data_IF_453969388138
#
_entry.id   IF_453969388138
#
_cell.length_a   1.000
_cell.length_b   1.000
_cell.length_c   1.000
_cell.angle_alpha   90.00
_cell.angle_beta   90.00
_cell.angle_gamma   90.00
#
_symmetry.space_group_name_H-M   'P 1'
#
loop_
_entity.id
_entity.type
_entity.pdbx_description
1 polymer ?
#
# COMPACT_ATOMS: atom_id res chain seq x y z
N UNK A 1 -15.66 21.80 38.49
CA UNK A 1 -14.82 21.17 37.69
C UNK A 1 -15.60 19.44 37.66
N UNK A 2 -16.01 19.48 36.48
CA UNK A 2 -16.81 17.97 36.79
C UNK A 2 -16.27 17.47 35.43
N UNK A 3 -15.56 15.98 36.23
CA UNK A 3 -15.10 15.24 35.29
C UNK A 3 -16.27 14.30 34.41
N UNK A 4 -16.03 14.66 33.16
CA UNK A 4 -16.89 13.66 32.17
C UNK A 4 -16.43 12.03 32.09
N UNK A 5 -16.21 11.76 32.96
CA UNK A 5 -16.82 10.29 32.54
C UNK A 5 -17.04 10.09 30.89
N UNK A 6 -16.65 9.07 30.05
CA UNK A 6 -17.32 8.09 29.05
C UNK A 6 -18.01 7.44 29.23
N UNK A 7 -19.23 7.69 29.22
CA UNK A 7 -19.90 6.43 29.26
C UNK A 7 -19.98 5.50 28.59
N UNK A 8 -19.26 4.38 29.13
CA UNK A 8 -19.56 2.76 28.20
C UNK A 8 -20.82 2.25 27.90
N UNK A 9 -21.30 3.00 27.05
CA UNK A 9 -23.05 2.47 26.50
C UNK A 9 -22.98 1.07 25.40
N UNK A 10 -23.63 0.59 25.89
CA UNK A 10 -24.48 -0.19 25.06
C UNK A 10 -23.60 -1.83 24.93
N UNK A 11 -23.26 -2.49 25.56
CA UNK A 11 -23.70 -4.30 25.37
C UNK A 11 -25.41 -4.27 24.39
N UNK A 12 -25.38 -4.07 23.29
CA UNK A 12 -26.34 -4.31 22.74
C UNK A 12 -26.29 -5.60 21.68
N UNK A 13 -27.00 -6.43 21.50
CA UNK A 13 -26.77 -7.41 20.17
C UNK A 13 -26.87 -6.55 18.68
N UNK A 14 -26.05 -6.04 18.14
CA UNK A 14 -26.21 -5.52 17.17
C UNK A 14 -24.96 -5.21 16.47
N UNK A 15 -24.29 -6.04 15.15
CA UNK A 15 -23.76 -5.48 14.72
C UNK A 15 -22.41 -6.78 14.21
N UNK A 16 -22.66 -7.43 13.33
CA UNK A 16 -21.57 -8.29 12.39
C UNK A 16 -20.60 -7.68 12.03
N UNK A 17 -19.20 -7.76 12.57
CA UNK A 17 -18.50 -7.00 11.90
C UNK A 17 -18.02 -7.60 10.40
N UNK A 18 -17.56 -7.58 9.26
CA UNK A 18 -16.88 -8.26 8.18
C UNK A 18 -15.07 -7.90 8.10
N UNK A 19 -14.87 -9.26 7.71
CA UNK A 19 -13.34 -8.98 7.18
C UNK A 19 -13.15 -8.23 6.54
N UNK A 20 -11.67 -7.68 6.81
CA UNK A 20 -11.26 -6.58 5.58
C UNK A 20 -11.36 -7.13 4.32
N UNK A 21 -11.51 -8.13 3.87
CA UNK A 21 -11.00 -8.56 2.54
C UNK A 21 -12.44 -9.19 2.03
N UNK A 22 -13.03 -9.77 2.84
CA UNK A 22 -14.90 -9.48 2.53
C UNK A 22 -15.44 -7.93 2.04
N UNK A 23 -14.56 -6.96 2.28
CA UNK A 23 -15.18 -6.14 2.31
C UNK A 23 -14.10 -5.31 0.55
N UNK A 24 -13.04 -4.84 0.75
CA UNK A 24 -12.03 -4.99 -0.22
C UNK A 24 -11.14 -5.91 -0.57
N UNK A 25 -11.59 -7.03 -1.65
CA UNK A 25 -10.97 -8.39 -2.06
C UNK A 25 -9.66 -8.82 -2.47
N UNK A 26 -9.62 -7.67 -3.24
CA UNK A 26 -8.12 -7.82 -3.83
C UNK A 26 -7.05 -6.83 -3.25
N UNK A 27 -5.49 -7.39 -2.65
CA UNK A 27 -4.64 -7.37 -1.49
C UNK A 27 -3.64 -7.96 -2.32
N UNK A 28 -2.49 -7.07 -2.19
CA UNK A 28 -1.07 -7.28 -2.67
C UNK A 28 -0.42 -7.99 -1.38
N UNK A 29 0.85 -8.40 -1.62
CA UNK A 29 1.83 -8.31 -0.79
C UNK A 29 2.98 -7.20 -0.63
N UNK A 30 3.29 -6.83 0.01
CA UNK A 30 4.31 -6.29 0.39
C UNK A 30 5.50 -5.73 -0.84
N UNK A 31 6.37 -5.00 -1.15
CA UNK A 31 7.40 -5.25 -2.16
C UNK A 31 8.48 -5.62 -1.63
N UNK A 32 9.48 -6.08 -2.30
CA UNK A 32 10.57 -6.72 -2.06
C UNK A 32 11.68 -5.95 -2.56
N UNK A 33 12.30 -4.99 -2.21
CA UNK A 33 13.69 -4.66 -2.78
C UNK A 33 14.35 -6.29 -3.26
N UNK A 34 14.99 -6.39 -2.00
CA UNK A 34 15.97 -7.27 -1.54
C UNK A 34 17.67 -6.58 -1.85
N UNK A 35 17.87 -5.22 -1.62
CA UNK A 35 18.66 -4.66 -1.73
C UNK A 35 18.51 -3.69 -1.25
N UNK A 36 19.07 -2.81 -0.16
CA UNK A 36 18.91 -1.38 0.63
C UNK A 36 18.99 -0.44 -0.42
N UNK A 37 20.35 -0.43 -1.50
CA UNK A 37 20.52 0.58 -2.29
C UNK A 37 19.74 0.90 -3.10
N UNK A 38 18.46 0.32 -3.47
CA UNK A 38 17.66 0.82 -4.17
C UNK A 38 16.58 1.85 -4.12
N UNK A 39 16.82 1.64 -2.85
CA UNK A 39 15.32 2.75 -1.89
C UNK A 39 16.29 4.30 -0.98
N UNK A 40 16.56 5.18 -0.89
CA UNK A 40 16.81 6.01 0.26
C UNK A 40 16.33 7.15 -0.07
N UNK A 41 16.24 8.15 1.14
CA UNK A 41 15.71 9.56 1.17
C UNK A 41 16.34 10.03 0.25
N UNK A 42 17.63 10.27 -0.02
CA UNK A 42 18.39 10.94 -1.11
C UNK A 42 18.06 10.44 -2.22
N UNK A 43 17.65 11.47 -3.36
CA UNK A 43 17.87 10.36 -4.70
C UNK A 43 18.76 11.02 -6.05
N UNK A 44 19.73 11.68 -5.21
CA UNK A 44 21.08 11.94 -6.01
C UNK A 44 22.10 11.03 -5.62
N UNK A 45 22.26 9.95 -4.21
CA UNK A 45 23.00 9.06 -3.73
C UNK A 45 22.16 8.44 -4.56
N UNK A 46 20.82 7.81 -4.92
CA UNK A 46 20.40 6.84 -6.00
C UNK A 46 20.97 6.85 -7.34
N UNK A 47 20.92 8.11 -7.81
CA UNK A 47 21.81 7.98 -9.11
C UNK A 47 22.90 8.02 -9.36
N UNK A 48 23.55 8.50 -8.22
CA UNK A 48 25.41 7.96 -8.51
C UNK A 48 25.35 6.61 -8.08
N UNK A 49 24.60 6.05 -7.00
CA UNK A 49 24.83 4.35 -7.39
C UNK A 49 24.82 3.62 -8.35
N UNK A 50 23.63 4.31 -8.90
CA UNK A 50 23.39 3.74 -10.71
C UNK A 50 24.47 4.10 -11.34
N UNK A 51 25.15 5.00 -11.31
CA UNK A 51 26.10 4.85 -12.39
C UNK A 51 26.83 4.46 -11.76
N UNK A 52 27.49 4.43 -10.82
CA UNK A 52 28.55 3.47 -10.45
C UNK A 52 28.36 1.35 -10.71
N UNK A 53 27.21 1.42 -10.59
CA UNK A 53 27.24 0.12 -10.75
C UNK A 53 26.85 -0.13 -12.59
N UNK A 54 26.56 0.76 -13.44
CA UNK A 54 26.07 0.89 -14.40
C UNK A 54 27.72 0.38 -15.34
N UNK A 55 28.54 1.65 -15.05
CA UNK A 55 29.81 1.36 -15.07
C UNK A 55 30.66 0.17 -14.62
N UNK A 56 30.52 -0.53 -13.56
CA UNK A 56 30.88 -1.89 -13.20
C UNK A 56 30.87 -2.76 -14.60
N UNK A 57 32.04 -3.97 -14.35
CA UNK A 57 32.07 -5.18 -14.99
C UNK A 57 32.14 -6.15 -14.06
N UNK A 58 31.52 -7.50 -14.84
CA UNK A 58 32.24 -8.88 -13.70
C UNK A 58 31.76 -9.01 -12.52
N UNK A 59 32.42 -9.27 -12.13
CA UNK A 59 32.90 -9.48 -10.44
C UNK A 59 32.59 -8.05 -9.41
N UNK A 60 32.91 -7.15 -10.26
CA UNK A 60 32.65 -5.92 -9.29
C UNK A 60 31.19 -5.53 -9.96
N UNK A 61 30.82 -5.64 -10.72
CA UNK A 61 29.19 -5.45 -11.10
C UNK A 61 28.36 -6.36 -10.32
N UNK A 62 28.90 -7.54 -10.61
CA UNK A 62 28.26 -8.61 -9.36
C UNK A 62 28.12 -7.79 -7.84
N UNK A 63 29.27 -7.51 -7.55
CA UNK A 63 29.37 -7.20 -5.50
C UNK A 63 28.66 -5.87 -5.61
N UNK A 64 28.96 -5.02 -6.45
CA UNK A 64 27.78 -4.01 -6.32
C UNK A 64 26.32 -4.26 -6.04
N UNK A 65 25.68 -4.82 -7.47
CA UNK A 65 24.62 -5.07 -7.73
C UNK A 65 23.58 -5.91 -6.04
N UNK A 66 24.52 -6.78 -5.70
CA UNK A 66 24.04 -7.77 -4.56
C UNK A 66 22.98 -8.86 -4.92
N UNK A 67 23.52 -9.43 -6.02
CA UNK A 67 22.34 -10.91 -6.22
C UNK A 67 21.46 -11.34 -5.36
N UNK A 68 20.64 -11.63 -5.61
CA UNK A 68 19.74 -12.58 -4.89
C UNK A 68 18.98 -13.93 -5.23
N UNK A 69 18.53 -14.85 -4.77
CA UNK A 69 18.10 -15.69 -5.95
C UNK A 69 17.15 -15.15 -6.40
N UNK A 70 16.35 -13.92 -6.67
CA UNK A 70 14.93 -13.51 -7.03
C UNK A 70 15.47 -12.51 -8.41
N UNK A 71 17.20 -12.25 -8.12
CA UNK A 71 17.13 -10.98 -8.81
C UNK A 71 18.78 -10.81 -9.32
N UNK A 72 19.37 -10.97 -10.37
CA UNK A 72 20.84 -11.08 -10.28
C UNK A 72 20.95 -10.25 -11.60
N UNK A 73 22.47 -9.50 -12.07
CA UNK A 73 22.43 -9.17 -13.00
C UNK A 73 22.15 -9.49 -14.49
N UNK A 74 22.26 -10.83 -14.55
CA UNK A 74 21.73 -11.28 -15.94
C UNK A 74 20.26 -11.97 -15.74
N UNK A 75 19.55 -11.46 -14.84
CA UNK A 75 18.00 -11.86 -14.53
C UNK A 75 17.34 -10.32 -16.02
N UNK A 76 16.57 -10.97 -16.97
CA UNK A 76 15.74 -10.34 -17.57
C UNK A 76 14.15 -10.32 -17.24
N UNK A 77 13.65 -8.96 -17.68
CA UNK A 77 12.29 -8.95 -16.77
C UNK A 77 11.63 -7.98 -17.41
N UNK A 78 10.17 -7.91 -17.64
CA UNK A 78 9.39 -6.66 -18.25
C UNK A 78 9.59 -5.97 -17.26
N UNK A 79 9.27 -4.54 -18.33
CA UNK A 79 9.69 -3.05 -17.08
C UNK A 79 8.38 -3.25 -16.07
N UNK A 80 8.27 -2.30 -15.57
CA UNK A 80 7.20 -1.29 -14.92
C UNK A 80 6.28 -1.26 -15.32
N UNK A 81 4.86 -1.36 -15.21
CA UNK A 81 3.82 -0.34 -16.03
C UNK A 81 4.39 1.05 -15.50
N UNK A 82 4.12 1.72 -16.27
CA UNK A 82 4.41 3.26 -16.78
C UNK A 82 5.41 3.49 -16.18
N UNK A 83 6.74 3.04 -16.62
CA UNK A 83 8.12 3.30 -16.50
C UNK A 83 8.80 2.59 -17.55
N UNK A 84 9.78 3.40 -18.31
CA UNK A 84 10.27 3.16 -19.50
C UNK A 84 11.71 2.78 -18.75
N UNK A 85 11.70 1.69 -18.54
CA UNK A 85 13.17 0.83 -18.10
C UNK A 85 13.50 -0.13 -18.61
N UNK A 86 14.95 -0.35 -18.85
CA UNK A 86 15.46 -2.18 -19.44
C UNK A 86 14.50 -3.06 -19.34
N UNK A 87 14.47 -3.92 -20.85
CA UNK A 87 14.17 -5.37 -20.53
C UNK A 87 15.11 -6.42 -20.54
N UNK A 88 16.07 -6.39 -20.42
CA UNK A 88 17.26 -7.14 -21.20
C UNK A 88 18.52 -7.09 -19.56
N UNK A 89 19.49 -7.93 -19.53
CA UNK A 89 20.48 -8.49 -18.63
C UNK A 89 20.81 -7.09 -18.43
N UNK A 90 20.61 -6.63 -17.02
CA UNK A 90 21.26 -5.42 -16.15
C UNK A 90 22.79 -5.28 -16.80
N UNK A 91 23.18 -6.96 -16.98
CA UNK A 91 25.03 -6.81 -16.76
C UNK A 91 25.43 -6.54 -17.70
N UNK A 92 24.66 -6.57 -19.43
CA UNK A 92 24.75 -6.44 -20.65
C UNK A 92 24.67 -5.03 -21.17
N UNK A 93 22.68 -4.69 -20.87
CA UNK A 93 22.18 -3.41 -21.04
C UNK A 93 22.21 -2.74 -19.90
N UNK A 94 23.12 -1.79 -18.90
CA UNK A 94 21.98 -1.57 -17.89
C UNK A 94 21.22 -0.08 -18.24
N UNK A 95 21.86 0.51 -18.92
CA UNK A 95 20.74 1.70 -19.66
C UNK A 95 20.97 2.88 -19.19
N UNK A 96 20.19 4.06 -18.84
CA UNK A 96 20.33 5.59 -18.16
C UNK A 96 19.54 5.40 -16.92
N UNK A 97 20.09 5.42 -15.84
CA UNK A 97 19.12 5.64 -14.91
C UNK A 97 17.41 6.57 -14.50
N UNK A 98 16.49 5.30 -14.85
CA UNK A 98 15.54 5.69 -14.54
C UNK A 98 15.43 6.87 -13.37
N UNK A 99 14.76 7.82 -13.49
CA UNK A 99 14.04 9.01 -12.54
C UNK A 99 13.72 8.02 -11.55
N UNK A 100 14.57 8.66 -10.33
CA UNK A 100 13.74 7.75 -8.77
C UNK A 100 12.25 8.44 -8.23
N UNK A 101 11.59 7.03 -7.99
CA UNK A 101 9.93 7.96 -7.58
C UNK A 101 9.64 7.30 -5.94
N UNK A 102 9.43 8.76 -5.73
CA UNK A 102 8.95 8.93 -4.25
C UNK A 102 7.83 7.75 -4.38
N UNK A 103 7.90 7.41 -2.93
CA UNK A 103 7.30 6.13 -2.35
C UNK A 103 6.84 6.45 -0.70
N UNK A 104 5.93 5.46 -0.39
CA UNK A 104 5.78 5.51 1.13
C UNK A 104 6.36 4.18 1.81
N UNK A 105 7.44 4.16 2.85
CA UNK A 105 7.98 3.23 3.45
C UNK A 105 7.90 3.16 5.04
N UNK A 106 6.60 2.22 5.22
CA UNK A 106 6.02 2.29 6.53
C UNK A 106 4.77 3.36 6.38
N UNK A 107 4.45 4.34 7.31
CA UNK A 107 3.19 4.82 7.58
C UNK A 107 3.68 6.36 7.29
N UNK A 108 4.50 6.63 7.67
CA UNK A 108 5.24 8.46 7.60
C UNK A 108 6.63 8.63 7.32
N UNK A 109 7.21 7.49 6.31
CA UNK A 109 8.49 8.38 5.93
C UNK A 109 8.49 7.64 4.06
N UNK A 110 8.57 8.94 3.76
CA UNK A 110 8.85 9.20 2.22
C UNK A 110 10.01 8.60 1.97
N UNK A 111 10.34 7.56 1.13
CA UNK A 111 11.47 7.54 0.42
C UNK A 111 11.60 7.27 -1.07
N UNK A 112 12.75 7.66 -1.52
CA UNK A 112 12.89 7.41 -3.18
C UNK A 112 13.27 5.88 -3.30
N UNK A 113 12.75 5.24 -4.62
CA UNK A 113 13.16 4.12 -5.05
C UNK A 113 13.31 4.45 -6.61
N UNK A 114 14.47 3.63 -6.78
CA UNK A 114 14.61 3.28 -8.71
C UNK A 114 13.73 2.12 -8.65
N UNK A 115 12.97 2.83 -9.96
CA UNK A 115 11.90 1.78 -10.69
C UNK A 115 12.21 1.15 -11.49
N UNK A 116 13.08 0.30 -11.34
CA UNK A 116 13.68 -1.10 -12.69
C UNK A 116 13.68 -1.58 -11.56
N UNK A 117 12.50 -2.80 -12.33
CA UNK A 117 12.52 -4.04 -12.29
C UNK A 117 13.36 -4.74 -12.41
N UNK A 118 14.34 -5.26 -12.86
CA UNK A 118 15.63 -5.79 -12.85
C UNK A 118 15.99 -5.86 -11.24
N UNK A 119 16.30 -4.50 -10.69
CA UNK A 119 16.77 -4.64 -9.22
C UNK A 119 15.99 -4.65 -8.31
N UNK A 120 14.60 -5.00 -8.54
CA UNK A 120 13.41 -5.33 -7.04
C UNK A 120 13.07 -6.42 -7.27
N UNK A 121 13.33 -7.49 -6.11
CA UNK A 121 13.29 -8.75 -5.98
C UNK A 121 11.96 -9.12 -5.83
N UNK A 122 10.84 -8.37 -5.73
CA UNK A 122 9.28 -8.43 -5.92
C UNK A 122 9.09 -7.29 -6.21
N UNK A 123 8.31 -7.01 -7.01
CA UNK A 123 8.14 -5.37 -7.44
C UNK A 123 6.47 -5.34 -7.88
N UNK A 124 5.72 -6.17 -7.34
CA UNK A 124 4.66 -6.11 -7.61
C UNK A 124 4.12 -5.18 -9.10
N UNK A 125 4.24 -5.61 -10.02
CA UNK A 125 3.69 -4.69 -10.95
C UNK A 125 2.28 -4.64 -11.41
N UNK A 126 0.95 -5.18 -10.74
CA UNK A 126 0.10 -4.90 -10.60
C UNK A 126 -0.59 -3.68 -9.16
N UNK A 127 0.76 -3.14 -8.69
CA UNK A 127 0.38 -1.74 -7.70
C UNK A 127 0.64 -0.71 -8.91
N UNK A 128 1.70 -1.21 -9.70
CA UNK A 128 1.84 0.16 -10.75
C UNK A 128 1.16 0.46 -11.49
N UNK A 129 0.65 -1.12 -12.11
CA UNK A 129 -0.59 -0.80 -13.22
C UNK A 129 -1.68 0.30 -13.10
N UNK A 130 -2.04 0.14 -11.34
CA UNK A 130 -3.09 1.10 -10.80
C UNK A 130 -2.65 2.19 -10.09
N UNK A 131 -1.18 2.71 -10.02
CA UNK A 131 -0.64 3.63 -9.75
C UNK A 131 -1.13 5.04 -10.53
N UNK A 132 -2.34 5.91 -9.81
CA UNK A 132 -1.79 7.44 -10.23
C UNK A 132 -2.08 8.11 -9.61
N UNK A 133 -2.30 9.77 -10.03
CA UNK A 133 -2.71 10.57 -9.31
C UNK A 133 -4.25 10.51 -8.06
N UNK A 134 -5.18 9.80 -8.64
CA UNK A 134 -6.51 9.08 -8.11
C UNK A 134 -6.13 8.21 -7.63
N UNK A 135 -5.31 7.53 -6.88
CA UNK A 135 -5.13 6.20 -6.59
C UNK A 135 -5.39 6.24 -4.97
N UNK A 136 -5.58 6.06 -4.31
CA UNK A 136 -5.19 5.62 -2.69
C UNK A 136 -4.95 4.31 -2.52
N UNK A 137 -3.80 3.86 -1.60
CA UNK A 137 -3.78 2.58 -1.28
C UNK A 137 -3.90 2.63 0.37
N UNK A 138 -4.94 1.36 0.58
CA UNK A 138 -4.62 1.17 1.99
C UNK A 138 -3.62 -0.25 2.56
N UNK A 139 -3.09 0.33 3.54
CA UNK A 139 -1.89 -0.30 4.14
C UNK A 139 -2.38 -0.54 5.53
N UNK A 140 -3.34 -2.51 5.39
CA UNK A 140 -3.45 -3.09 6.02
C UNK A 140 -1.86 -3.80 7.66
N UNK A 141 -1.79 -2.77 8.37
CA UNK A 141 -0.37 -3.33 9.34
C UNK A 141 -0.95 -4.76 9.76
N UNK A 142 0.47 -5.17 9.45
CA UNK A 142 0.32 -7.01 10.08
C UNK A 142 0.16 -6.54 12.12
N UNK A 143 -0.72 -7.64 12.30
CA UNK A 143 -1.34 -7.62 13.79
C UNK A 143 -0.12 -7.66 15.11
N UNK A 144 -0.23 -6.98 16.07
CA UNK A 144 0.83 -6.80 16.83
C UNK A 144 -0.12 -7.08 18.28
N UNK A 145 0.34 -8.16 18.94
CA UNK A 145 -0.77 -8.16 20.45
C UNK A 145 -0.15 -6.92 20.82
N UNK A 146 -1.60 -6.59 21.47
CA UNK A 146 -2.04 -5.39 22.28
C UNK A 146 -0.89 -4.13 21.94
N UNK A 147 -0.56 -3.93 20.36
CA UNK A 147 -0.21 -2.52 19.87
C UNK A 147 -1.46 -1.37 20.23
N UNK A 148 -1.30 0.13 20.45
CA UNK A 148 -1.86 0.97 20.03
C UNK A 148 -1.96 1.47 19.03
N UNK A 149 -1.12 1.41 18.34
CA UNK A 149 -1.02 2.28 17.20
C UNK A 149 -2.21 1.65 16.08
N UNK A 150 -2.10 2.32 14.79
CA UNK A 150 -3.21 2.17 13.81
C UNK A 150 -3.40 0.70 13.41
N UNK A 151 -4.36 0.66 13.19
CA UNK A 151 -4.54 -0.72 12.38
C UNK A 151 -4.91 -1.18 10.32
N UNK A 152 -4.73 0.34 10.20
CA UNK A 152 -4.60 0.52 9.18
C UNK A 152 -3.97 1.99 8.71
N UNK A 153 -3.38 2.35 7.46
CA UNK A 153 -2.83 3.94 6.76
C UNK A 153 -3.10 3.72 5.46
N UNK A 154 -3.45 4.66 5.22
CA UNK A 154 -3.94 5.47 3.64
C UNK A 154 -2.74 6.34 3.06
N UNK A 155 -2.70 6.35 1.56
CA UNK A 155 -1.54 7.09 1.23
C UNK A 155 -2.05 7.02 -0.08
N UNK A 156 -1.44 8.25 -1.16
CA UNK A 156 -1.42 8.21 -2.44
C UNK A 156 0.06 7.85 -2.81
N UNK A 157 1.00 7.39 -2.29
CA UNK A 157 2.35 7.28 -2.78
C UNK A 157 2.08 5.53 -2.72
N UNK A 158 3.34 5.04 -3.80
CA UNK A 158 2.96 3.89 -3.62
C UNK A 158 3.40 3.08 -2.09
N UNK A 159 2.97 2.25 -2.12
CA UNK A 159 3.37 1.85 -0.15
C UNK A 159 4.42 1.01 -0.64
N UNK A 160 5.50 0.96 0.13
CA UNK A 160 6.38 -0.68 -0.42
C UNK A 160 5.85 -1.84 0.56
N UNK A 161 4.95 -1.17 1.82
CA UNK A 161 4.40 -2.05 2.62
C UNK A 161 5.30 -2.83 3.97
N UNK A 162 6.28 -1.55 4.31
CA UNK A 162 7.57 -2.04 5.36
C UNK A 162 6.80 -2.09 6.43
N UNK A 163 6.77 -2.87 7.11
CA UNK A 163 5.81 -2.80 8.94
C UNK A 163 7.30 -3.03 10.12
N UNK A 164 7.35 -2.06 10.59
CA UNK A 164 8.37 -1.74 11.78
C UNK A 164 8.06 -2.78 12.94
N UNK A 165 6.84 -3.34 12.94
CA UNK A 165 6.78 -4.72 13.97
C UNK A 165 7.00 -6.19 13.22
N UNK A 166 7.97 -5.90 12.14
CA UNK A 166 8.23 -6.93 11.26
C UNK A 166 7.57 -8.10 10.40
N UNK A 167 5.83 -7.68 10.74
CA UNK A 167 4.58 -8.59 10.38
C UNK A 167 4.47 -7.70 9.03
N UNK A 168 4.87 -8.31 7.88
CA UNK A 168 4.07 -8.04 7.11
C UNK A 168 2.61 -7.57 6.92
N UNK A 169 2.09 -6.85 6.29
CA UNK A 169 0.82 -6.09 6.31
C UNK A 169 0.58 -6.68 4.57
N UNK A 170 -0.84 -6.42 4.29
CA UNK A 170 -1.66 -6.21 2.76
C UNK A 170 -1.68 -4.86 2.39
N UNK A 171 -1.29 -4.74 1.19
CA UNK A 171 -1.73 -3.18 0.66
C UNK A 171 -3.09 -3.48 -0.58
N UNK A 172 -4.15 -2.69 -0.25
CA UNK A 172 -5.31 -2.67 -1.27
C UNK A 172 -5.49 -1.36 -1.42
N UNK A 173 -5.34 -1.66 -2.59
CA UNK A 173 -5.88 -0.11 -3.71
C UNK A 173 -7.41 -0.36 -3.45
N UNK A 174 -7.62 0.73 -3.48
CA UNK A 174 -8.99 1.41 -3.75
C UNK A 174 -9.61 1.15 -5.12
N UNK A 175 -8.87 0.89 -5.87
CA UNK A 175 -9.48 1.44 -7.65
C UNK A 175 -8.78 -0.06 -8.66
N UNK A 176 -9.28 -0.63 -8.85
CA UNK A 176 -8.70 -1.88 -9.79
C UNK A 176 -8.02 -1.49 -10.79
N UNK A 177 -8.40 -0.12 -11.85
CA UNK A 177 -7.82 0.56 -12.66
C UNK A 177 -7.33 2.01 -12.68
N UNK A 178 -6.93 2.50 -13.28
CA UNK A 178 -6.94 4.30 -13.70
C UNK A 178 -7.67 4.98 -13.30
N UNK A 179 -7.62 5.67 -13.32
CA UNK A 179 -8.33 7.03 -13.36
C UNK A 179 -9.47 7.13 -12.48
N UNK A 180 -9.15 6.47 -11.09
CA UNK A 180 -10.19 6.36 -10.00
C UNK A 180 -11.48 4.68 -10.63
N UNK A 181 -11.57 4.10 -11.27
CA UNK A 181 -12.05 3.39 -11.94
C UNK A 181 -12.18 1.44 -11.67
N UNK A 182 -13.15 1.24 -11.62
CA UNK A 182 -13.48 -0.07 -10.73
C UNK A 182 -13.04 -0.08 -9.43
N UNK A 183 -13.88 0.36 -8.48
CA UNK A 183 -13.56 0.36 -6.86
C UNK A 183 -13.51 -1.31 -6.22
N UNK A 184 -12.22 -1.32 -5.70
CA UNK A 184 -12.13 -2.69 -5.09
C UNK A 184 -12.88 -2.25 -4.05
N UNK A 185 -14.53 -3.21 -4.40
CA UNK A 185 -15.26 -2.99 -3.18
C UNK A 185 -15.48 -4.62 -3.37
N UNK A 186 -16.44 -5.01 -2.46
CA UNK A 186 -17.34 -6.30 -2.85
C UNK A 186 -18.10 -5.91 -3.83
N UNK A 187 -18.69 -6.97 -4.85
CA UNK A 187 -19.60 -6.86 -5.63
C UNK A 187 -21.14 -6.71 -4.83
N UNK A 188 -21.50 -5.41 -5.02
CA UNK A 188 -23.29 -5.18 -4.65
C UNK A 188 -23.45 -4.46 -3.32
N UNK A 189 -21.91 -4.42 -2.98
CA UNK A 189 -21.97 -3.48 -1.91
C UNK A 189 -21.84 -1.65 -1.76
N UNK A 190 -21.71 -1.42 -2.86
CA UNK A 190 -21.88 0.22 -3.08
C UNK A 190 -23.64 0.11 -3.03
N UNK A 191 -24.51 -0.87 -3.66
CA UNK A 191 -25.77 -0.74 -3.84
C UNK A 191 -26.35 -0.87 -2.37
N UNK A 192 -26.22 -2.03 -1.50
CA UNK A 192 -26.84 -2.35 -0.54
C UNK A 192 -26.35 -0.98 0.53
N UNK A 193 -25.19 -0.53 0.68
CA UNK A 193 -24.67 0.91 1.36
C UNK A 193 -25.74 1.74 0.98
N UNK A 194 -25.54 1.96 -0.46
CA UNK A 194 -26.92 3.35 -0.58
C UNK A 194 -28.05 3.24 -0.01
N UNK A 195 -28.60 2.14 -0.32
CA UNK A 195 -30.15 1.35 -0.18
C UNK A 195 -30.49 1.64 0.96
N UNK A 196 -28.89 1.75 1.94
CA UNK A 196 -29.72 1.76 3.21
C UNK A 196 -28.90 3.21 3.82
N UNK A 197 -28.33 3.64 3.50
CA UNK A 197 -27.51 4.94 4.14
C UNK A 197 -27.43 6.41 3.29
N UNK A 198 -28.09 6.44 2.08
CA UNK A 198 -28.75 7.09 0.85
C UNK A 198 -27.51 7.33 -0.27
N UNK A 199 -28.08 7.80 -1.37
CA UNK A 199 -27.38 8.00 -2.57
C UNK A 199 -25.77 8.28 -3.11
N UNK A 200 -25.59 8.93 -1.76
CA UNK A 200 -24.34 9.71 -1.31
C UNK A 200 -23.24 8.63 -1.22
N UNK A 201 -23.02 7.37 -0.91
CA UNK A 201 -21.84 6.43 -1.05
C UNK A 201 -21.41 6.35 -1.96
N UNK A 202 -20.16 6.93 -1.83
CA UNK A 202 -18.92 6.63 -2.82
C UNK A 202 -17.94 5.97 -2.33
N UNK A 203 -16.95 5.12 -3.55
CA UNK A 203 -15.68 4.38 -2.97
C UNK A 203 -15.14 4.87 -1.74
N UNK A 204 -14.66 6.33 -1.85
CA UNK A 204 -13.46 7.02 -0.93
C UNK A 204 -14.64 6.92 0.64
N UNK A 205 -16.13 7.48 0.57
CA UNK A 205 -16.68 7.36 1.73
C UNK A 205 -16.65 6.02 2.60
N UNK A 206 -16.59 4.37 1.57
CA UNK A 206 -16.64 3.21 2.03
C UNK A 206 -14.74 3.10 2.83
N UNK A 207 -14.39 4.04 2.37
CA UNK A 207 -12.56 3.89 2.74
C UNK A 207 -12.45 4.62 3.72
N UNK A 208 -13.26 5.55 4.11
CA UNK A 208 -12.87 6.54 5.37
C UNK A 208 -13.67 5.71 6.27
N UNK A 209 -14.89 5.07 6.04
CA UNK A 209 -15.26 4.27 6.80
C UNK A 209 -14.26 3.35 7.86
N UNK A 210 -14.12 2.60 6.73
CA UNK A 210 -12.95 1.30 6.78
C UNK A 210 -11.69 1.84 8.08
N UNK A 211 -11.19 2.99 7.37
CA UNK A 211 -10.26 3.49 8.07
C UNK A 211 -10.33 4.07 9.80
N UNK A 212 -11.74 5.23 10.03
CA UNK A 212 -12.50 5.04 11.68
C UNK A 212 -12.97 3.61 12.10
N UNK A 213 -13.21 2.90 11.72
CA UNK A 213 -13.90 1.81 12.29
C UNK A 213 -13.32 0.68 12.08
N UNK A 214 -11.97 0.39 11.66
CA UNK A 214 -11.35 -0.81 11.26
C UNK A 214 -10.70 -1.42 12.76
N UNK A 215 -10.73 -2.60 13.36
CA UNK A 215 -10.68 -2.95 14.80
C UNK A 215 -9.70 -4.33 13.96
N UNK A 216 -8.32 -3.87 14.54
CA UNK A 216 -7.68 -5.42 14.32
C UNK A 216 -7.65 -6.66 14.74
N UNK A 217 -7.18 -7.89 14.15
CA UNK A 217 -7.33 -9.31 14.94
C UNK A 217 -6.41 -9.78 14.17
N UNK A 218 -6.20 -10.78 14.82
CA UNK A 218 -5.35 -12.09 14.59
C UNK A 218 -5.38 -12.37 13.27
N UNK A 219 -6.57 -12.33 12.57
CA UNK A 219 -6.78 -13.04 10.86
C UNK A 219 -6.80 -11.88 10.07
N UNK A 220 -6.72 -10.33 10.49
CA UNK A 220 -6.85 -9.36 9.65
C UNK A 220 -7.87 -8.48 10.39
N UNK A 221 -8.06 -7.20 9.68
CA UNK A 221 -8.35 -6.11 9.96
C UNK A 221 -10.45 -6.50 10.03
N UNK A 222 -11.44 -6.13 10.63
CA UNK A 222 -12.48 -6.52 10.96
C UNK A 222 -13.18 -5.17 10.67
N UNK A 223 -14.14 -4.80 10.34
CA UNK A 223 -15.06 -3.59 9.97
C UNK A 223 -16.36 -4.23 10.32
N UNK A 224 -17.35 -3.19 11.92
CA UNK A 224 -18.48 -3.32 11.78
C UNK A 224 -19.33 -2.18 10.48
N UNK A 225 -19.86 -2.83 9.55
CA UNK A 225 -21.16 -1.90 9.32
C UNK A 225 -22.18 -0.91 9.66
N UNK A 226 -22.23 -0.07 9.96
CA UNK A 226 -23.72 0.68 10.64
C UNK A 226 -24.79 0.36 9.85
N UNK A 227 -26.03 0.32 10.69
CA UNK A 227 -27.47 0.55 10.85
C UNK A 227 -27.78 2.29 10.17
N UNK A 228 -27.40 2.99 11.12
CA UNK A 228 -27.53 4.55 11.01
C UNK A 228 -26.89 5.14 10.04
N UNK A 229 -28.06 5.61 9.53
CA UNK A 229 -27.10 7.43 8.40
C UNK A 229 -26.37 8.12 9.09
N UNK A 230 -26.67 8.52 10.21
CA UNK A 230 -25.74 9.43 11.05
C UNK A 230 -24.68 9.11 11.76
N UNK A 231 -24.19 7.77 12.24
CA UNK A 231 -23.22 6.92 12.60
C UNK A 231 -22.16 6.75 11.72
N UNK A 232 -22.89 6.40 10.72
CA UNK A 232 -21.92 6.36 9.40
C UNK A 232 -22.04 7.43 8.67
N UNK A 233 -22.16 8.73 8.66
CA UNK A 233 -21.99 9.94 7.91
C UNK A 233 -20.44 10.60 9.23
N UNK A 234 -20.76 10.21 10.66
CA UNK A 234 -19.88 10.77 11.58
C UNK A 234 -18.17 9.90 11.83
N UNK A 235 -18.61 8.38 11.02
CA UNK A 235 -17.67 8.16 11.13
C UNK A 235 -16.72 8.35 9.68
N UNK A 236 -17.74 8.41 8.40
CA UNK A 236 -16.91 9.11 7.29
C UNK A 236 -16.51 9.67 7.54
N UNK A 237 -16.76 11.16 8.35
CA UNK A 237 -15.87 12.49 8.12
C UNK A 237 -14.83 12.24 9.05
N UNK A 238 -14.81 11.85 10.50
CA UNK A 238 -13.56 11.39 11.36
C UNK A 238 -12.44 10.55 10.51
N UNK A 239 -13.20 9.75 9.02
CA UNK A 239 -12.35 8.79 8.21
C UNK A 239 -11.50 9.69 7.29
N UNK A 240 -12.18 10.85 6.63
CA UNK A 240 -11.57 11.43 5.98
C UNK A 240 -10.62 12.20 6.50
N UNK A 241 -10.50 12.95 8.19
CA UNK A 241 -9.83 13.71 8.86
C UNK A 241 -8.30 13.12 8.98
N UNK A 242 -8.42 11.41 8.85
CA UNK A 242 -7.52 10.47 9.15
C UNK A 242 -6.70 10.66 8.21
#
# INVERSE_FOLDING_TARGET
MAARRTAAAGSGEDGKSLPLDELMPWSVRPLRTGRSWVMGPDPAALRARWERLAAAEGTEQERLFRPSRSRTPDTPVAALPGRATGTGRFAREPGACPDPVRILHGAFDEQWLLPDHRLIDAARPELWRVGDERQLFMVEHGYVPQATGPALSVTHLLPDGHSPAGRAGRIRPLYRRPDATGPNLAPGLLDVLRARLGPEVEPESVLAWIMAAALPSPSGCRVPLPADAEVWAAGVELGREL
#
